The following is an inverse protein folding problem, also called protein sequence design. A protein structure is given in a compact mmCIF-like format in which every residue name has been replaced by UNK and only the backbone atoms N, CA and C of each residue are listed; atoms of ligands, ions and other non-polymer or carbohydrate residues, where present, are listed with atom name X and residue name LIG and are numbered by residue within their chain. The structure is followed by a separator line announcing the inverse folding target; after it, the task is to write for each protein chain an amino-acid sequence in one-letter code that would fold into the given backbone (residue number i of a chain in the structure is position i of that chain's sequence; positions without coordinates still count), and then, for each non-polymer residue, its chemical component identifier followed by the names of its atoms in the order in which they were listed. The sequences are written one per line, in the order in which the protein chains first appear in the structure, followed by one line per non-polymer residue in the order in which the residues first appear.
data_IF_598301477272
#
_entry.id   IF_598301477272
#
_cell.length_a   1.000
_cell.length_b   1.000
_cell.length_c   1.000
_cell.angle_alpha   90.00
_cell.angle_beta   90.00
_cell.angle_gamma   90.00
#
_symmetry.space_group_name_H-M   'P 1'
#
loop_
_entity.id
_entity.type
_entity.pdbx_description
1 polymer ?
#
# COMPACT_ATOMS: atom_id res chain seq x y z
N UNK A 1 23.03 -28.26 0.95
CA UNK A 1 22.49 -29.20 -0.40
C UNK A 1 21.06 -28.96 0.43
N UNK A 2 19.57 -28.13 -0.26
CA UNK A 2 18.50 -28.25 0.10
C UNK A 2 17.84 -29.45 -1.05
N UNK A 3 17.33 -30.15 -0.51
CA UNK A 3 16.69 -31.74 -0.66
C UNK A 3 15.55 -30.98 -1.82
N UNK A 4 16.09 -31.40 -3.16
CA UNK A 4 14.89 -30.98 -4.52
C UNK A 4 13.63 -31.14 -4.03
N UNK A 5 13.27 -32.39 -3.13
CA UNK A 5 12.04 -32.64 -2.71
C UNK A 5 11.20 -31.43 -1.71
N UNK A 6 12.10 -30.64 -0.82
CA UNK A 6 11.70 -29.60 -0.31
C UNK A 6 10.95 -28.10 -1.11
N UNK A 7 11.81 -28.39 -1.95
CA UNK A 7 11.46 -27.28 -3.02
C UNK A 7 9.88 -27.32 -3.85
N UNK A 8 9.62 -28.23 -4.06
CA UNK A 8 8.60 -28.45 -5.01
C UNK A 8 7.32 -28.94 -3.81
N UNK A 9 7.51 -29.12 -2.08
CA UNK A 9 6.48 -29.00 -1.24
C UNK A 9 6.21 -27.69 -0.68
N UNK A 10 7.38 -27.13 -0.83
CA UNK A 10 7.13 -25.80 -0.27
C UNK A 10 6.23 -24.92 -1.60
N UNK A 11 6.66 -25.33 -2.80
CA UNK A 11 5.75 -24.71 -4.28
C UNK A 11 4.81 -24.88 -4.29
N UNK A 12 4.49 -26.21 -3.92
CA UNK A 12 2.77 -26.75 -3.54
C UNK A 12 2.21 -25.99 -2.72
N UNK A 13 2.53 -26.11 -1.48
CA UNK A 13 2.22 -25.66 -0.53
C UNK A 13 1.79 -24.05 -0.98
N UNK A 14 2.68 -23.06 -1.17
CA UNK A 14 2.24 -21.73 -1.42
C UNK A 14 1.36 -21.96 -2.58
N UNK A 15 1.31 -22.22 -3.70
CA UNK A 15 0.10 -22.45 -4.52
C UNK A 15 -1.20 -22.55 -3.70
N UNK A 16 -1.51 -23.65 -3.40
CA UNK A 16 -2.44 -24.33 -2.79
C UNK A 16 -2.91 -23.21 -1.46
N UNK A 17 -2.19 -22.57 -0.67
CA UNK A 17 -2.00 -21.93 0.54
C UNK A 17 -3.30 -20.90 0.30
N UNK A 18 -3.70 -20.01 -0.87
CA UNK A 18 -4.51 -18.83 -1.05
C UNK A 18 -6.23 -19.38 -0.73
N UNK A 19 -6.10 -20.97 -1.27
CA UNK A 19 -7.62 -21.10 -1.52
C UNK A 19 -8.02 -21.29 0.21
N UNK A 20 -7.45 -21.79 1.01
CA UNK A 20 -8.38 -21.73 2.36
C UNK A 20 -9.06 -20.36 2.88
N UNK A 21 -8.02 -19.67 3.07
CA UNK A 21 -8.59 -18.23 3.53
C UNK A 21 -9.38 -17.92 2.59
N UNK A 22 -9.24 -17.95 1.32
CA UNK A 22 -10.53 -17.57 0.24
C UNK A 22 -11.87 -18.42 0.37
N UNK A 23 -11.46 -19.72 0.40
CA UNK A 23 -12.61 -20.63 0.96
C UNK A 23 -13.24 -19.91 2.18
N UNK A 24 -12.76 -19.99 3.38
CA UNK A 24 -13.02 -19.46 4.55
C UNK A 24 -13.82 -18.28 4.49
N UNK A 25 -13.30 -16.99 3.84
CA UNK A 25 -13.95 -15.84 3.57
C UNK A 25 -15.33 -16.12 2.77
N UNK A 26 -15.08 -16.69 1.96
CA UNK A 26 -16.76 -16.83 0.98
C UNK A 26 -17.73 -17.45 1.35
N UNK A 27 -17.36 -18.17 2.59
CA UNK A 27 -18.25 -18.96 3.68
C UNK A 27 -19.37 -17.39 3.92
N UNK A 28 -18.96 -16.86 4.79
CA UNK A 28 -19.02 -15.66 5.82
C UNK A 28 -18.81 -14.64 5.67
N UNK A 29 -18.18 -13.30 4.50
CA UNK A 29 -17.38 -12.30 4.73
C UNK A 29 -17.50 -11.47 5.19
N UNK A 30 -18.80 -11.08 6.11
CA UNK A 30 -18.98 -9.90 7.34
C UNK A 30 -18.77 -11.16 8.73
N UNK A 31 -18.30 -12.24 8.89
CA UNK A 31 -18.19 -12.46 10.33
C UNK A 31 -17.04 -11.59 11.11
N UNK A 32 -17.11 -11.72 12.18
CA UNK A 32 -15.92 -10.43 12.65
C UNK A 32 -15.19 -11.54 13.40
N UNK A 33 -13.53 -10.79 12.49
CA UNK A 33 -12.53 -11.28 12.79
C UNK A 33 -11.18 -10.86 12.99
N UNK A 34 -10.33 -11.11 14.58
CA UNK A 34 -9.18 -10.16 14.45
C UNK A 34 -8.64 -9.34 13.59
N UNK A 35 -8.11 -8.87 13.13
CA UNK A 35 -6.81 -7.85 11.82
C UNK A 35 -5.71 -7.32 13.15
N UNK A 36 -5.13 -6.77 11.74
CA UNK A 36 -4.03 -6.16 12.53
C UNK A 36 -4.26 -4.34 12.86
N UNK A 37 -5.44 -4.03 12.30
CA UNK A 37 -6.49 -3.12 12.97
C UNK A 37 -7.60 -3.51 13.75
N UNK A 38 -7.59 -4.05 14.92
CA UNK A 38 -8.96 -4.59 15.96
C UNK A 38 -9.93 -5.51 15.15
N UNK A 39 -10.88 -5.68 15.45
CA UNK A 39 -12.49 -6.28 14.32
C UNK A 39 -12.90 -6.08 13.86
N UNK A 40 -12.35 -6.91 12.64
CA UNK A 40 -12.75 -6.25 11.11
C UNK A 40 -13.84 -7.67 10.53
N UNK A 41 -14.48 -7.47 9.41
CA UNK A 41 -15.33 -8.82 8.34
C UNK A 41 -14.37 -9.48 7.96
N UNK A 42 -14.43 -10.81 8.00
CA UNK A 42 -13.59 -11.15 7.43
C UNK A 42 -12.71 -11.55 5.80
N UNK A 43 -13.86 -10.61 4.98
CA UNK A 43 -13.62 -9.75 3.94
C UNK A 43 -12.57 -8.80 3.71
N UNK A 44 -11.66 -8.47 4.84
CA UNK A 44 -10.44 -7.43 5.49
C UNK A 44 -9.52 -8.47 4.62
N UNK A 45 -9.30 -9.81 5.06
CA UNK A 45 -8.14 -10.64 4.78
C UNK A 45 -7.66 -10.74 3.54
N UNK A 46 -8.90 -10.86 2.97
CA UNK A 46 -8.44 -10.93 1.04
C UNK A 46 -7.70 -9.42 0.73
N UNK A 47 -8.82 -8.04 1.11
CA UNK A 47 -8.02 -7.18 0.46
C UNK A 47 -6.49 -6.81 1.15
N UNK A 48 -6.00 -7.49 2.40
CA UNK A 48 -4.79 -7.31 2.72
C UNK A 48 -3.96 -8.48 2.24
N UNK A 49 -4.24 -9.40 1.89
CA UNK A 49 -3.39 -10.99 1.27
C UNK A 49 -3.34 -10.19 -0.22
N UNK A 50 -4.23 -9.83 -1.13
CA UNK A 50 -3.87 -9.40 -2.32
C UNK A 50 -2.92 -8.30 -2.32
N UNK A 51 -2.99 -6.92 -1.35
CA UNK A 51 -2.01 -6.28 -1.91
C UNK A 51 -0.76 -6.50 -0.87
N UNK A 52 -0.30 -7.15 0.21
CA UNK A 52 0.96 -8.25 0.13
C UNK A 52 1.44 -9.16 -0.91
N UNK A 53 0.43 -10.11 -1.51
CA UNK A 53 1.18 -11.18 -3.25
C UNK A 53 1.38 -9.81 -3.91
N UNK A 54 0.68 -9.14 -4.30
CA UNK A 54 1.23 -7.61 -5.44
C UNK A 54 2.16 -7.48 -5.28
N UNK A 55 2.71 -7.01 -4.03
CA UNK A 55 3.90 -6.25 -3.22
C UNK A 55 5.25 -7.30 -3.56
N UNK A 56 4.57 -8.43 -2.86
CA UNK A 56 5.94 -9.75 -2.45
C UNK A 56 6.02 -9.69 -4.59
N UNK A 57 5.16 -9.77 -5.54
CA UNK A 57 5.05 -10.24 -6.82
C UNK A 57 6.31 -9.29 -7.26
N UNK A 58 6.09 -8.15 -6.81
CA UNK A 58 7.11 -7.07 -7.60
C UNK A 58 8.53 -7.27 -6.74
N UNK A 59 8.58 -7.58 -5.61
CA UNK A 59 9.93 -8.21 -4.81
C UNK A 59 10.54 -8.82 -5.90
N UNK A 60 9.85 -10.10 -6.41
CA UNK A 60 10.26 -10.98 -7.13
C UNK A 60 10.79 -10.55 -8.29
N UNK A 61 9.84 -9.88 -9.29
CA UNK A 61 10.48 -8.98 -10.58
C UNK A 61 11.01 -8.31 -10.17
N UNK A 62 11.42 -7.34 -9.41
CA UNK A 62 13.28 -6.26 -9.43
C UNK A 62 13.71 -7.43 -9.28
N UNK A 63 14.34 -8.66 -8.10
CA UNK A 63 15.12 -9.90 -8.44
C UNK A 63 15.82 -10.50 -9.48
N UNK A 64 14.78 -10.10 -10.25
CA UNK A 64 14.74 -10.88 -11.40
C UNK A 64 15.02 -9.91 -12.80
N UNK A 65 15.05 -8.41 -12.61
CA UNK A 65 15.34 -7.44 -13.98
C UNK A 65 14.34 -7.43 -14.48
N UNK A 66 13.04 -7.88 -14.41
CA UNK A 66 11.96 -8.16 -15.32
C UNK A 66 10.59 -7.47 -15.09
N UNK A 67 9.96 -6.94 -16.05
CA UNK A 67 8.79 -5.98 -15.49
C UNK A 67 8.12 -6.29 -14.68
N UNK A 68 6.98 -5.38 -14.27
CA UNK A 68 6.57 -5.73 -12.88
C UNK A 68 5.07 -4.72 -13.31
N UNK A 69 4.30 -4.91 -13.65
CA UNK A 69 2.92 -4.10 -14.10
C UNK A 69 2.19 -4.63 -13.11
N UNK A 70 1.75 -3.51 -12.56
CA UNK A 70 0.37 -3.06 -11.62
C UNK A 70 -0.94 -2.40 -12.37
N UNK A 71 -2.09 -2.91 -12.13
CA UNK A 71 -3.33 -2.31 -13.02
C UNK A 71 -3.58 -0.75 -12.26
N UNK A 72 -3.65 0.40 -12.48
CA UNK A 72 -4.07 1.72 -11.85
C UNK A 72 -4.83 1.21 -10.99
N UNK A 73 -6.37 0.77 -10.99
CA UNK A 73 -7.27 0.81 -9.59
C UNK A 73 -6.30 -0.16 -8.94
N UNK A 74 -6.02 -1.18 -8.82
CA UNK A 74 -5.07 -2.28 -8.28
C UNK A 74 -4.40 -1.31 -7.06
N UNK A 75 -3.34 -0.52 -7.88
CA UNK A 75 -2.41 0.54 -6.80
C UNK A 75 -2.94 1.41 -6.17
N UNK A 76 -3.97 2.49 -6.87
CA UNK A 76 -4.97 2.83 -6.22
C UNK A 76 -5.43 2.16 -4.81
N UNK A 77 -6.26 1.17 -5.07
CA UNK A 77 -6.69 0.43 -3.70
C UNK A 77 -5.47 0.38 -2.96
N UNK A 78 -4.45 -0.56 -2.92
CA UNK A 78 -3.03 -0.26 -2.42
C UNK A 78 -2.83 0.72 -1.48
N UNK A 79 -2.70 1.76 -2.31
CA UNK A 79 -2.39 3.37 -1.51
C UNK A 79 -3.71 3.23 -0.34
N UNK A 80 -4.90 3.24 -0.83
CA UNK A 80 -6.28 3.58 0.13
C UNK A 80 -5.97 2.35 1.38
N UNK A 81 -6.02 1.42 1.16
CA UNK A 81 -5.27 0.40 2.30
C UNK A 81 -4.45 0.31 3.03
N UNK A 82 -3.27 0.89 2.30
CA UNK A 82 -2.03 1.28 3.38
C UNK A 82 -2.22 2.18 3.79
N UNK A 83 -2.96 3.48 3.12
CA UNK A 83 -3.18 4.56 3.91
C UNK A 83 -4.29 4.43 5.66
N UNK A 84 -5.13 3.73 5.11
CA UNK A 84 -6.13 3.11 6.36
C UNK A 84 -5.36 2.43 7.61
N UNK A 85 -4.46 1.35 7.00
CA UNK A 85 -3.14 0.71 8.32
C UNK A 85 -2.82 1.50 9.23
N UNK A 86 -2.19 2.72 8.34
CA UNK A 86 -1.13 3.95 8.70
C UNK A 86 -2.16 4.43 9.83
N UNK A 87 -3.33 4.60 9.37
CA UNK A 87 -4.17 5.43 9.99
C UNK A 87 -4.73 4.66 11.84
N UNK A 88 -4.94 3.52 11.40
CA UNK A 88 -5.04 2.66 12.38
C UNK A 88 -4.01 2.16 13.61
N UNK A 89 -2.81 2.58 13.09
CA UNK A 89 -1.55 2.45 13.94
C UNK A 89 -0.81 4.02 14.68
N UNK A 90 -1.69 4.11 16.06
CA UNK A 90 -1.35 5.15 16.58
C UNK A 90 0.46 4.88 16.91
N UNK A 91 0.72 6.50 16.88
CA UNK A 91 2.57 6.48 17.59
C UNK A 91 3.64 6.12 16.24
N UNK A 92 2.98 5.61 15.23
CA UNK A 92 3.60 5.48 14.08
C UNK A 92 4.03 6.97 13.77
N UNK A 93 5.81 6.87 13.17
CA UNK A 93 6.31 8.20 13.35
C UNK A 93 5.52 9.11 11.94
N UNK A 94 4.72 9.73 12.40
CA UNK A 94 3.57 11.25 11.44
C UNK A 94 4.37 12.45 10.32
N UNK A 95 4.12 12.43 9.71
CA UNK A 95 4.09 13.72 9.28
C UNK A 95 3.89 14.78 10.54
N UNK A 96 4.56 15.70 10.92
CA UNK A 96 4.38 16.81 11.51
C UNK A 96 2.90 17.13 11.64
N UNK A 97 2.37 17.80 13.04
CA UNK A 97 1.27 17.96 13.61
C UNK A 97 0.58 19.18 12.53
N UNK A 98 -0.24 19.01 11.93
CA UNK A 98 -1.48 19.78 11.11
C UNK A 98 -0.88 20.03 9.74
N UNK A 99 0.69 19.45 9.14
CA UNK A 99 1.24 19.26 8.13
C UNK A 99 0.18 18.32 6.97
N UNK A 100 -0.10 18.85 5.80
CA UNK A 100 -0.84 18.32 4.89
C UNK A 100 0.00 17.80 3.69
N UNK A 101 -0.29 16.33 3.12
CA UNK A 101 -0.15 15.88 1.59
C UNK A 101 -0.82 15.54 0.84
N UNK A 102 -0.60 16.05 -0.68
CA UNK A 102 -1.50 14.92 -1.13
C UNK A 102 -0.86 14.24 -2.67
N UNK A 103 -1.77 13.13 -2.27
CA UNK A 103 -1.33 12.18 -3.38
C UNK A 103 -2.07 12.26 -4.47
N UNK A 104 -1.00 12.17 -5.57
CA UNK A 104 -2.26 12.04 -7.24
C UNK A 104 -1.95 11.43 -8.18
N UNK A 105 -2.22 10.56 -8.49
CA UNK A 105 -2.09 9.33 -9.48
C UNK A 105 -2.63 10.25 -10.80
N UNK A 106 -2.09 9.98 -11.85
CA UNK A 106 -1.74 10.85 -13.20
C UNK A 106 -2.78 9.78 -14.32
N UNK A 107 -3.04 8.28 -13.74
CA UNK A 107 -3.75 7.05 -14.64
C UNK A 107 -5.12 7.92 -14.87
N UNK A 108 -5.86 7.84 -15.77
CA UNK A 108 -6.88 8.27 -16.43
C UNK A 108 -8.13 7.00 -16.02
N UNK A 109 -8.92 7.33 -15.69
CA UNK A 109 -10.11 6.61 -15.63
C UNK A 109 -10.16 6.20 -13.61
N UNK A 110 -9.41 7.26 -13.07
CA UNK A 110 -9.39 6.43 -11.19
C UNK A 110 -10.40 7.48 -10.81
N UNK A 111 -10.43 8.69 -11.59
CA UNK A 111 -11.20 9.99 -10.74
C UNK A 111 -10.96 10.11 -8.96
N UNK A 112 -12.15 10.16 -8.64
CA UNK A 112 -11.07 10.73 -7.05
C UNK A 112 -11.10 9.26 -6.57
N UNK A 113 -10.62 8.24 -7.17
CA UNK A 113 -9.83 7.03 -6.21
C UNK A 113 -8.63 7.41 -6.57
N UNK A 114 -7.70 8.27 -7.41
CA UNK A 114 -7.21 8.73 -7.80
C UNK A 114 -6.11 9.66 -6.83
N UNK A 115 -6.74 10.00 -5.68
CA UNK A 115 -6.56 11.23 -5.33
C UNK A 115 -6.55 11.44 -3.75
N UNK A 116 -5.83 11.53 -2.79
CA UNK A 116 -5.62 11.15 -1.73
C UNK A 116 -5.02 12.38 -0.67
N UNK A 117 -5.82 13.14 -0.18
CA UNK A 117 -5.20 14.17 1.03
C UNK A 117 -4.83 13.37 2.54
N UNK A 118 -3.72 13.72 2.99
CA UNK A 118 -3.46 12.91 3.89
C UNK A 118 -3.02 14.36 4.77
N UNK A 119 -3.47 14.18 6.26
CA UNK A 119 -2.64 15.05 7.18
C UNK A 119 -2.58 14.51 8.54
N UNK A 120 -1.03 15.31 9.12
CA UNK A 120 -0.27 14.48 10.20
C UNK A 120 -1.58 14.91 11.56
N UNK A 121 -1.90 14.18 12.43
CA UNK A 121 -2.62 14.68 13.34
C UNK A 121 -1.75 14.54 14.22
N UNK A 122 -1.99 14.99 16.31
CA UNK A 122 -0.88 14.24 17.66
C UNK A 122 -0.62 12.76 17.47
N UNK A 123 -1.36 11.35 17.04
CA UNK A 123 -0.91 10.75 17.60
C UNK A 123 -0.76 9.58 15.84
N UNK A 124 -1.10 10.21 14.69
CA UNK A 124 -1.13 9.27 13.89
C UNK A 124 -1.80 10.17 12.26
N UNK A 125 -2.15 9.90 11.25
CA UNK A 125 -2.46 10.40 10.32
C UNK A 125 -3.93 10.27 10.23
N UNK A 126 -4.60 11.38 9.87
CA UNK A 126 -5.77 11.41 8.88
C UNK A 126 -5.99 11.14 7.47
N UNK A 127 -6.69 10.64 6.71
CA UNK A 127 -6.90 10.54 5.03
C UNK A 127 -8.02 10.78 4.78
N UNK A 128 -8.53 11.12 3.93
CA UNK A 128 -9.72 10.85 2.72
C UNK A 128 -9.51 11.22 1.39
N UNK A 129 -10.42 10.41 0.72
CA UNK A 129 -9.94 10.67 -0.61
C UNK A 129 -10.55 12.22 -1.43
N UNK A 130 -9.44 12.74 -1.70
CA UNK A 130 -9.67 14.13 -2.51
C UNK A 130 -8.56 14.64 -2.73
N UNK A 131 -9.25 15.66 -3.62
CA UNK A 131 -8.15 16.93 -4.26
C UNK A 131 -8.25 18.12 -3.74
N UNK A 132 -6.74 18.60 -3.51
CA UNK A 132 -6.70 20.03 -2.31
C UNK A 132 -5.22 20.12 -2.24
N UNK A 133 -5.06 21.95 -2.14
CA UNK A 133 -3.96 22.17 -1.79
C UNK A 133 -3.23 21.81 -0.06
N UNK A 134 -1.91 21.45 -0.24
CA UNK A 134 -1.48 20.58 0.52
C UNK A 134 0.40 21.59 0.40
N UNK A 135 1.19 21.35 1.68
CA UNK A 135 2.04 21.86 2.04
C UNK A 135 3.22 20.93 0.96
N UNK A 136 2.76 19.37 0.84
CA UNK A 136 3.42 18.89 -0.44
C UNK A 136 2.50 17.93 -1.31
N UNK A 137 2.94 18.36 -2.24
CA UNK A 137 1.74 17.60 -3.48
C UNK A 137 2.70 15.96 -4.29
N UNK A 138 2.86 15.22 -4.32
CA UNK A 138 3.15 14.01 -4.74
C UNK A 138 2.73 13.30 -6.20
N UNK A 139 2.98 13.37 -7.17
CA UNK A 139 2.58 13.17 -8.50
C UNK A 139 3.00 11.73 -9.32
N UNK A 140 2.64 11.00 -9.64
CA UNK A 140 2.81 9.98 -10.51
C UNK A 140 1.96 8.85 -10.95
N UNK A 141 2.18 7.60 -11.47
CA UNK A 141 1.06 6.84 -12.06
C UNK A 141 0.94 6.44 -10.52
N UNK A 142 -0.14 5.77 -10.29
CA UNK A 142 -1.06 4.52 -9.30
C UNK A 142 0.35 3.86 -8.56
N UNK A 143 0.46 3.32 -9.99
CA UNK A 143 1.92 2.00 -9.09
C UNK A 143 3.17 2.62 -8.57
N UNK A 144 3.24 3.68 -9.26
CA UNK A 144 4.77 4.14 -9.15
C UNK A 144 4.85 4.93 -7.65
N UNK A 145 3.82 5.83 -7.72
CA UNK A 145 3.10 6.18 -6.26
C UNK A 145 3.27 4.78 -5.33
N UNK A 146 2.12 3.91 -5.67
CA UNK A 146 2.34 2.97 -4.94
C UNK A 146 3.70 2.25 -4.12
N UNK A 147 4.24 2.53 -5.22
CA UNK A 147 6.05 1.52 -4.80
C UNK A 147 6.79 2.83 -4.03
N UNK A 148 6.72 4.09 -4.19
CA UNK A 148 7.70 4.61 -3.38
C UNK A 148 7.06 4.96 -1.79
N UNK A 149 5.40 4.53 -1.91
CA UNK A 149 5.13 4.38 -0.25
C UNK A 149 5.73 2.86 0.25
N UNK A 150 5.42 1.75 -0.37
CA UNK A 150 6.18 0.91 -0.03
C UNK A 150 7.43 0.68 -0.40
N UNK A 151 8.70 1.50 -0.96
CA UNK A 151 10.21 1.04 -0.90
C UNK A 151 10.49 0.72 -1.81
N UNK A 152 10.08 0.43 -3.09
CA UNK A 152 10.61 -0.50 -3.83
C UNK A 152 11.10 0.63 -5.09
N UNK A 153 10.93 1.92 -4.87
CA UNK A 153 11.26 2.69 -5.57
C UNK A 153 11.83 3.88 -4.48
N UNK A 154 13.05 4.63 -4.85
CA UNK A 154 13.22 6.25 -4.15
C UNK A 154 12.20 6.99 -4.08
N UNK A 155 12.31 7.50 -3.03
CA UNK A 155 11.51 8.72 -2.94
C UNK A 155 11.45 10.09 -3.80
N UNK A 156 12.70 10.06 -4.19
CA UNK A 156 13.42 11.27 -5.34
C UNK A 156 13.44 10.84 -6.90
N UNK A 157 12.87 9.52 -6.92
CA UNK A 157 12.84 8.85 -8.49
C UNK A 157 12.22 9.56 -9.51
N UNK A 158 12.49 9.84 -10.66
CA UNK A 158 11.89 10.75 -11.80
C UNK A 158 10.84 10.26 -12.42
N UNK A 159 10.48 9.17 -11.86
CA UNK A 159 8.69 8.92 -12.26
C UNK A 159 7.45 9.49 -11.41
N UNK A 160 8.15 10.36 -10.51
CA UNK A 160 7.68 10.60 -9.05
C UNK A 160 7.74 12.55 -9.43
N UNK A 161 6.85 13.48 -9.33
CA UNK A 161 6.62 14.69 -9.40
C UNK A 161 6.36 15.72 -8.04
N UNK A 162 7.19 15.66 -7.47
CA UNK A 162 7.01 16.29 -5.62
C UNK A 162 7.06 18.48 -5.87
N UNK A 163 6.22 18.68 -5.47
CA UNK A 163 5.78 20.11 -5.55
C UNK A 163 5.39 20.50 -4.05
N UNK A 164 6.15 21.36 -3.86
CA UNK A 164 6.00 22.03 -2.34
C UNK A 164 7.23 21.91 -1.20
N UNK A 165 6.59 21.12 -0.03
CA UNK A 165 7.90 20.29 1.19
C UNK A 165 8.36 19.63 0.84
N UNK A 166 9.46 19.40 -0.20
CA UNK A 166 10.07 18.36 -0.53
C UNK A 166 10.29 17.40 1.23
N UNK A 167 11.19 17.73 1.85
CA UNK A 167 11.21 17.28 3.26
C UNK A 167 10.32 16.47 3.72
N UNK A 168 8.99 17.19 3.78
CA UNK A 168 7.92 16.55 4.02
C UNK A 168 7.57 15.14 4.08
N UNK A 169 7.60 15.06 2.53
CA UNK A 169 7.73 13.71 1.58
C UNK A 169 8.67 13.18 2.04
N UNK A 170 9.94 12.78 2.23
CA UNK A 170 10.85 12.44 3.08
C UNK A 170 11.25 12.18 3.84
N UNK A 171 10.57 12.62 4.78
CA UNK A 171 10.85 12.82 6.39
C UNK A 171 9.43 11.35 6.58
N UNK A 172 8.78 11.93 6.00
CA UNK A 172 6.85 10.79 6.18
C UNK A 172 7.72 9.48 5.18
N UNK A 173 8.56 9.22 4.37
CA UNK A 173 8.97 7.67 3.89
C UNK A 173 9.91 7.48 5.42
N UNK A 174 11.08 8.17 5.83
CA UNK A 174 11.73 7.95 6.44
C UNK A 174 11.13 7.37 8.01
N UNK A 175 9.97 7.79 8.17
CA UNK A 175 9.21 7.45 9.59
C UNK A 175 8.02 6.67 9.66
N UNK A 176 7.23 5.90 8.15
CA UNK A 176 6.60 4.91 8.34
C UNK A 176 6.79 3.34 7.82
N UNK A 177 7.11 2.73 8.84
CA UNK A 177 6.92 1.34 8.34
C UNK A 177 6.69 0.80 7.28
N UNK A 178 7.38 0.09 6.62
CA UNK A 178 6.35 -1.16 5.69
C UNK A 178 6.89 -2.49 6.02
#
# INVERSE_FOLDING_TARGET
MHDANSLGTTSRWLQESPRLPLEAVAADPDAPVWTGTGLQPARWWVRRLLHESVVHRVDAALALGVDHPIEPALAADGIAEWLGLLAARPDTAVPREGATMHLHATDEGLGAAGEWMIRGGASGIGWEQGHGTSDVAVRGAAADLFLALMRRIPGDDDRLVVAGEREHWTTWLANTAF
#
